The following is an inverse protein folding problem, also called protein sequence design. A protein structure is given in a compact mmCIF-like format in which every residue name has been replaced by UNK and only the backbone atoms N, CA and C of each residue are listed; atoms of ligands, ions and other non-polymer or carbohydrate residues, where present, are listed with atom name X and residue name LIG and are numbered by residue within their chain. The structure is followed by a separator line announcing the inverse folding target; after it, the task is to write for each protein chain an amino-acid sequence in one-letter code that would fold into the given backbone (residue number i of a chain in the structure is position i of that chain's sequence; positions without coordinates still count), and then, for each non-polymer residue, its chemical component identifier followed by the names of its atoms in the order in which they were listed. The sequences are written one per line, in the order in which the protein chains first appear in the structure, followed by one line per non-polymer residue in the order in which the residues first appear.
data_IF_143654705664
#
_entry.id   IF_143654705664
#
_cell.length_a   1.000
_cell.length_b   1.000
_cell.length_c   1.000
_cell.angle_alpha   90.00
_cell.angle_beta   90.00
_cell.angle_gamma   90.00
#
_symmetry.space_group_name_H-M   'P 1'
#
loop_
_entity.id
_entity.type
_entity.pdbx_description
1 polymer ?
#
# COMPACT_ATOMS: atom_id res chain seq x y z
N UNK A 1 52.36 21.35 54.97
CA UNK A 1 52.70 21.04 53.70
C UNK A 1 52.00 19.92 53.14
N UNK A 2 50.63 19.96 52.55
CA UNK A 2 50.16 19.34 51.28
C UNK A 2 48.76 19.73 51.06
N UNK A 3 48.26 20.23 50.28
CA UNK A 3 47.21 20.89 49.55
C UNK A 3 47.13 19.67 48.87
N UNK A 4 45.15 19.58 48.88
CA UNK A 4 44.38 18.52 47.97
C UNK A 4 43.16 18.86 47.47
N UNK A 5 43.36 19.75 46.68
CA UNK A 5 42.31 19.98 45.44
C UNK A 5 40.79 19.37 45.79
N UNK A 6 39.91 20.34 45.61
CA UNK A 6 38.59 20.13 45.17
C UNK A 6 38.16 19.27 44.04
N UNK A 7 37.06 18.73 44.20
CA UNK A 7 35.93 18.53 43.08
C UNK A 7 34.52 18.65 42.99
N UNK A 8 34.14 19.93 42.60
CA UNK A 8 32.80 20.18 42.59
C UNK A 8 31.82 18.81 41.85
N UNK A 9 31.13 17.84 41.63
CA UNK A 9 30.71 17.56 40.92
C UNK A 9 29.12 18.56 40.22
N UNK A 10 28.95 19.04 39.86
CA UNK A 10 28.20 20.04 39.29
C UNK A 10 27.06 18.84 37.94
N UNK A 11 25.82 18.61 38.72
CA UNK A 11 24.99 17.15 38.35
C UNK A 11 24.18 18.16 36.99
N UNK A 12 24.60 18.31 35.79
CA UNK A 12 23.97 18.52 34.40
C UNK A 12 22.55 17.80 34.97
N UNK A 13 21.61 18.47 35.11
CA UNK A 13 19.96 17.96 35.02
C UNK A 13 19.45 18.04 32.96
N UNK A 14 20.09 16.71 32.71
CA UNK A 14 19.26 16.50 31.66
C UNK A 14 18.15 16.60 31.02
N UNK A 15 17.44 18.03 30.93
CA UNK A 15 16.41 17.98 30.17
C UNK A 15 15.88 17.31 28.98
N UNK A 16 15.46 15.69 29.86
CA UNK A 16 14.79 15.57 28.54
C UNK A 16 13.48 15.89 28.12
N UNK A 17 13.20 17.12 26.82
CA UNK A 17 12.19 17.49 26.78
C UNK A 17 12.27 16.71 26.19
N UNK A 18 11.28 15.41 26.26
CA UNK A 18 10.44 14.53 25.62
C UNK A 18 9.22 15.49 24.42
N UNK A 19 9.79 15.20 23.24
CA UNK A 19 8.80 15.48 22.06
C UNK A 19 7.56 13.96 22.00
N UNK A 20 6.36 14.69 22.42
CA UNK A 20 5.74 14.26 21.95
C UNK A 20 5.87 13.16 20.56
N UNK A 21 5.73 12.24 20.88
CA UNK A 21 5.68 10.92 19.71
C UNK A 21 4.20 10.96 19.19
N UNK A 22 3.83 11.71 18.30
CA UNK A 22 2.91 12.19 17.73
C UNK A 22 2.63 10.31 16.79
N UNK A 23 1.53 9.62 17.86
CA UNK A 23 1.37 8.42 17.11
C UNK A 23 0.67 8.75 15.79
N UNK A 24 0.83 8.44 14.29
CA UNK A 24 0.09 8.94 13.31
C UNK A 24 -0.79 8.44 13.14
N UNK A 25 -2.35 8.66 14.02
CA UNK A 25 -3.27 8.01 14.54
C UNK A 25 -3.85 7.52 12.64
N UNK A 26 -4.35 6.17 12.02
CA UNK A 26 -4.45 5.92 11.30
C UNK A 26 -6.36 5.96 11.60
N UNK A 27 -6.92 6.68 10.67
CA UNK A 27 -8.17 6.65 10.94
C UNK A 27 -9.28 5.74 9.85
N UNK A 28 -10.51 5.38 10.17
CA UNK A 28 -11.59 5.21 9.19
C UNK A 28 -12.27 6.23 8.63
N UNK A 29 -11.91 6.71 7.59
CA UNK A 29 -12.88 7.70 6.78
C UNK A 29 -14.18 7.34 6.22
N UNK A 30 -13.94 5.73 5.74
CA UNK A 30 -15.25 5.30 4.93
C UNK A 30 -15.03 4.01 5.00
N UNK A 31 -16.42 3.46 5.55
CA UNK A 31 -16.62 1.74 5.21
C UNK A 31 -17.81 1.23 4.01
N UNK A 32 -17.46 1.14 3.04
CA UNK A 32 -17.99 0.41 1.60
C UNK A 32 -17.97 -0.77 2.07
N UNK A 33 -19.08 -1.41 1.12
CA UNK A 33 -19.36 -2.59 1.07
C UNK A 33 -17.99 -3.66 0.34
N UNK A 34 -17.10 -2.99 -0.38
CA UNK A 34 -16.31 -3.83 -0.94
C UNK A 34 -14.81 -3.30 -1.03
N UNK A 35 -14.88 -2.01 -0.39
CA UNK A 35 -13.30 -1.04 0.34
C UNK A 35 -13.87 -0.50 1.60
N UNK A 36 -12.59 0.01 2.06
CA UNK A 36 -12.59 0.97 3.33
C UNK A 36 -11.83 1.61 3.22
N UNK A 37 -12.18 2.80 3.04
CA UNK A 37 -11.10 4.56 2.90
C UNK A 37 -10.70 4.65 4.31
N UNK A 38 -9.16 4.66 4.38
CA UNK A 38 -8.27 5.07 5.71
C UNK A 38 -7.94 6.42 5.53
N UNK A 39 -7.61 7.20 6.32
CA UNK A 39 -6.93 8.12 6.55
C UNK A 39 -5.39 8.82 7.60
N UNK A 40 -4.33 9.41 7.48
CA UNK A 40 -3.57 9.41 7.76
C UNK A 40 -3.44 10.87 8.06
N UNK A 41 -4.19 12.07 8.80
CA UNK A 41 -4.01 13.32 8.99
C UNK A 41 -2.70 13.98 8.38
N UNK A 42 -2.20 13.41 9.75
CA UNK A 42 -0.62 14.50 9.85
C UNK A 42 -0.04 13.72 8.89
N UNK A 43 0.03 12.68 8.04
CA UNK A 43 1.25 12.85 6.82
C UNK A 43 0.23 13.42 5.41
N UNK A 44 -1.13 13.40 5.40
CA UNK A 44 -1.93 14.02 4.30
C UNK A 44 -2.14 12.87 3.31
N UNK A 45 -2.26 11.81 3.56
CA UNK A 45 -2.48 10.86 2.69
C UNK A 45 -3.64 9.95 3.36
N UNK A 46 -4.36 9.78 2.19
CA UNK A 46 -5.60 8.60 2.08
C UNK A 46 -5.30 7.72 1.44
N UNK A 47 -5.87 6.42 1.40
CA UNK A 47 -5.87 4.93 0.88
C UNK A 47 -6.87 4.10 1.33
N UNK A 48 -7.42 3.39 0.09
CA UNK A 48 -8.42 2.68 0.11
C UNK A 48 -7.86 1.15 0.03
N UNK A 49 -8.82 0.39 0.11
CA UNK A 49 -8.57 -1.49 0.69
C UNK A 49 -9.68 -1.88 0.18
N UNK A 50 -9.30 -3.05 -0.43
CA UNK A 50 -10.26 -3.79 -1.57
C UNK A 50 -9.42 -5.41 -0.88
N UNK A 51 -10.35 -5.74 -0.44
CA UNK A 51 -10.11 -7.59 0.35
C UNK A 51 -10.55 -8.13 -0.92
N UNK A 52 -10.25 -9.33 -1.76
CA UNK A 52 -10.90 -9.70 -3.08
C UNK A 52 -10.22 -11.32 -2.47
N UNK A 53 -10.66 -12.80 -3.75
CA UNK A 53 -10.28 -13.86 -3.53
C UNK A 53 -9.82 -13.89 -4.76
N UNK A 54 -8.57 -14.59 -5.67
CA UNK A 54 -8.67 -15.24 -6.78
C UNK A 54 -9.25 -16.34 -6.96
N UNK A 55 -8.97 -16.53 -8.35
CA UNK A 55 -9.61 -17.82 -9.26
C UNK A 55 -9.53 -18.86 -8.25
N UNK A 56 -8.23 -19.36 -7.51
CA UNK A 56 -8.17 -20.38 -6.88
C UNK A 56 -8.50 -20.09 -5.78
N UNK A 57 -9.27 -19.40 -4.78
CA UNK A 57 -9.92 -18.93 -3.72
C UNK A 57 -9.02 -18.46 -2.83
N UNK A 58 -7.29 -17.85 -2.74
CA UNK A 58 -6.80 -17.39 -2.39
C UNK A 58 -7.08 -15.97 -1.96
N UNK A 59 -6.61 -15.41 -0.57
CA UNK A 59 -6.91 -14.17 -0.61
C UNK A 59 -5.82 -12.91 -1.04
N UNK A 60 -6.41 -11.75 -1.68
CA UNK A 60 -5.74 -10.96 -1.98
C UNK A 60 -6.08 -9.60 -1.28
N UNK A 61 -5.32 -8.45 -1.62
CA UNK A 61 -5.55 -6.61 -1.05
C UNK A 61 -4.68 -6.14 -2.38
N UNK A 62 -5.77 -5.55 -2.48
CA UNK A 62 -5.80 -4.45 -3.67
C UNK A 62 -5.87 -3.29 -2.74
N UNK A 63 -4.65 -1.95 -3.04
CA UNK A 63 -4.49 -0.97 -2.22
C UNK A 63 -4.43 -0.07 -2.93
N UNK A 64 -4.93 0.99 -3.50
CA UNK A 64 -4.70 2.43 -3.48
C UNK A 64 -4.06 3.70 -2.83
N UNK A 65 -3.47 4.50 -2.91
CA UNK A 65 -3.07 5.35 -1.81
C UNK A 65 -2.78 6.82 -2.24
N UNK A 66 -2.95 7.67 -1.95
CA UNK A 66 -2.58 9.09 -2.48
C UNK A 66 -2.14 10.20 -1.27
N UNK A 67 -1.32 11.43 -1.69
CA UNK A 67 -0.79 12.35 -1.10
C UNK A 67 -1.45 13.09 -1.77
N UNK A 68 -1.26 14.58 -1.03
CA UNK A 68 -1.37 15.75 -1.92
C UNK A 68 -0.28 16.13 -2.99
N UNK A 69 0.43 15.40 -2.84
CA UNK A 69 1.41 15.46 -4.15
C UNK A 69 1.85 14.88 -5.00
N UNK A 70 1.43 13.59 -4.67
CA UNK A 70 2.12 12.44 -5.63
C UNK A 70 0.70 11.25 -5.32
N UNK A 71 0.44 10.57 -6.73
CA UNK A 71 -0.42 9.15 -6.66
C UNK A 71 0.60 8.17 -6.37
N UNK A 72 0.19 6.69 -5.88
CA UNK A 72 0.70 5.81 -5.50
C UNK A 72 -0.39 4.99 -5.81
N UNK A 73 0.24 3.61 -5.86
CA UNK A 73 -0.80 2.23 -5.61
C UNK A 73 0.13 1.14 -5.73
N UNK A 74 -0.41 -0.23 -4.48
CA UNK A 74 0.26 -1.76 -4.45
C UNK A 74 -0.51 -2.38 -4.18
N UNK A 75 -0.35 -3.80 -5.04
CA UNK A 75 -1.03 -4.95 -5.17
C UNK A 75 -0.66 -5.68 -3.82
N UNK A 76 -0.83 -5.81 -3.01
CA UNK A 76 -0.55 -6.95 -2.07
C UNK A 76 -1.07 -7.85 -1.90
N UNK A 77 -0.98 -9.23 -1.94
CA UNK A 77 -2.19 -10.76 -1.30
C UNK A 77 -0.98 -11.53 -1.06
N UNK A 78 -1.67 -12.45 -0.56
CA UNK A 78 -1.64 -13.95 0.03
C UNK A 78 -1.51 -14.98 -1.14
N UNK A 79 -0.31 -15.52 -0.56
CA UNK A 79 -0.53 -16.92 -1.61
C UNK A 79 -0.34 -18.29 -0.90
N UNK A 80 -1.00 -19.26 -1.18
CA UNK A 80 -1.06 -20.92 -0.04
C UNK A 80 0.46 -20.90 -0.46
N UNK A 81 1.25 -21.15 0.50
CA UNK A 81 2.66 -21.59 0.50
C UNK A 81 2.27 -23.35 -0.36
N UNK A 82 1.65 -23.79 -0.27
CA UNK A 82 1.90 -25.35 -0.88
C UNK A 82 1.52 -25.28 -2.16
N UNK A 83 0.87 -24.01 -3.24
CA UNK A 83 1.32 -23.19 -4.09
C UNK A 83 2.69 -22.86 -4.75
N UNK A 84 3.38 -22.48 -3.99
CA UNK A 84 4.78 -22.11 -4.32
C UNK A 84 5.34 -22.49 -4.48
N UNK A 85 5.73 -23.23 -5.63
CA UNK A 85 6.57 -24.42 -6.24
C UNK A 85 7.93 -22.99 -6.19
N UNK A 86 8.26 -21.94 -6.76
CA UNK A 86 9.34 -21.09 -6.71
C UNK A 86 9.28 -19.89 -5.98
N UNK A 87 10.25 -19.39 -5.25
CA UNK A 87 10.14 -18.32 -4.35
C UNK A 87 9.88 -17.03 -5.73
N UNK A 88 9.79 -17.06 -6.46
CA UNK A 88 9.32 -15.73 -7.27
C UNK A 88 8.55 -16.24 -8.54
N UNK A 89 7.40 -14.99 -8.83
CA UNK A 89 6.58 -15.51 -9.96
C UNK A 89 6.35 -13.99 -10.46
N UNK A 90 6.18 -14.31 -12.09
CA UNK A 90 6.20 -13.31 -12.88
C UNK A 90 4.58 -12.58 -13.25
N UNK A 91 3.93 -11.72 -11.92
CA UNK A 91 2.90 -11.02 -12.48
C UNK A 91 2.93 -10.28 -13.90
N UNK A 92 1.62 -10.31 -14.13
CA UNK A 92 1.26 -10.00 -15.52
C UNK A 92 0.19 -8.93 -14.85
N UNK A 93 -0.06 -7.41 -15.46
CA UNK A 93 -0.85 -6.88 -15.24
C UNK A 93 -1.72 -6.42 -16.77
N UNK A 94 -3.41 -6.88 -16.45
CA UNK A 94 -4.13 -6.58 -17.80
C UNK A 94 -4.96 -5.90 -17.90
N UNK A 95 -5.16 -5.32 -18.41
CA UNK A 95 -6.74 -4.29 -18.81
C UNK A 95 -7.29 -4.90 -20.25
N UNK A 96 -8.28 -5.59 -20.24
CA UNK A 96 -9.57 -5.78 -21.41
C UNK A 96 -8.33 -7.39 -21.73
N UNK A 97 -7.78 -7.93 -21.19
CA UNK A 97 -6.93 -9.03 -21.55
C UNK A 97 -5.53 -9.04 -22.13
N UNK A 98 -5.35 -7.31 -22.70
CA UNK A 98 -4.31 -6.99 -22.84
C UNK A 98 -3.11 -6.55 -21.76
N UNK A 99 -1.98 -7.28 -22.19
CA UNK A 99 -0.89 -7.05 -21.29
C UNK A 99 -0.27 -5.53 -20.92
N UNK A 100 -0.54 -5.05 -20.06
CA UNK A 100 0.32 -3.63 -19.75
C UNK A 100 1.52 -3.81 -19.56
N UNK A 101 1.85 -4.59 -18.27
CA UNK A 101 3.37 -5.02 -18.02
C UNK A 101 3.31 -5.95 -16.98
N UNK A 102 4.58 -6.33 -16.87
CA UNK A 102 4.87 -7.99 -16.44
C UNK A 102 5.62 -6.82 -15.20
N UNK A 103 6.12 -7.77 -13.67
CA UNK A 103 6.79 -7.57 -12.65
C UNK A 103 7.22 -8.67 -12.15
N UNK A 104 8.46 -8.68 -11.89
CA UNK A 104 9.08 -10.30 -10.89
C UNK A 104 8.18 -9.77 -9.16
N UNK A 105 7.69 -10.51 -8.75
CA UNK A 105 6.78 -10.72 -7.52
C UNK A 105 7.57 -11.74 -6.62
N UNK A 106 8.40 -11.85 -5.73
CA UNK A 106 8.88 -12.54 -4.74
C UNK A 106 7.81 -12.86 -3.30
N UNK A 107 7.79 -14.15 -3.12
CA UNK A 107 7.01 -14.73 -1.96
C UNK A 107 7.87 -14.30 -0.83
N UNK A 108 7.18 -13.83 0.48
CA UNK A 108 7.92 -13.97 1.58
C UNK A 108 6.94 -14.57 2.88
N UNK A 109 7.11 -15.71 3.18
CA UNK A 109 5.54 -16.45 4.30
C UNK A 109 4.48 -16.23 4.17
N UNK A 110 4.38 -16.69 2.12
CA UNK A 110 2.86 -16.94 1.25
C UNK A 110 2.35 -15.04 0.95
N UNK A 111 3.31 -14.16 2.20
CA UNK A 111 2.90 -13.17 1.18
C UNK A 111 3.55 -12.17 -0.03
N UNK A 112 3.20 -11.49 -1.01
CA UNK A 112 3.63 -11.06 -1.90
C UNK A 112 3.35 -9.14 -1.76
N UNK A 113 3.90 -8.64 -2.04
CA UNK A 113 3.81 -6.95 -2.09
C UNK A 113 4.21 -6.63 -3.21
N UNK A 114 3.87 -5.42 -4.27
CA UNK A 114 4.18 -4.74 -5.15
C UNK A 114 3.62 -3.67 -5.21
N UNK A 115 4.68 -2.46 -4.82
CA UNK A 115 4.88 -1.57 -5.04
C UNK A 115 4.50 -0.82 -6.93
N UNK A 116 3.87 0.18 -6.82
CA UNK A 116 4.00 0.98 -8.00
C UNK A 116 4.84 2.26 -8.09
N UNK A 117 6.18 2.31 -8.39
CA UNK A 117 6.85 3.82 -8.10
C UNK A 117 6.90 4.45 -9.00
N UNK A 118 7.43 3.90 -10.52
CA UNK A 118 7.25 4.46 -11.65
C UNK A 118 6.34 5.10 -12.30
N UNK A 119 6.79 6.67 -12.64
CA UNK A 119 5.37 7.57 -12.80
C UNK A 119 4.92 7.17 -14.23
N UNK A 120 5.47 6.59 -15.13
CA UNK A 120 5.08 5.70 -16.65
C UNK A 120 4.11 5.02 -16.00
N UNK A 121 4.35 4.26 -15.22
CA UNK A 121 4.01 2.44 -14.97
C UNK A 121 2.25 3.37 -14.58
N UNK A 122 2.33 4.43 -13.63
CA UNK A 122 1.91 4.74 -12.60
C UNK A 122 0.69 5.36 -13.79
N UNK A 123 1.17 6.22 -14.61
CA UNK A 123 0.01 6.97 -15.56
C UNK A 123 -0.63 5.57 -16.78
N UNK A 124 0.21 4.95 -17.62
CA UNK A 124 -0.41 3.76 -17.41
C UNK A 124 -1.89 2.92 -17.09
N UNK A 125 -1.27 2.72 -16.03
CA UNK A 125 -2.27 1.80 -14.92
C UNK A 125 -3.39 2.84 -14.91
N UNK A 126 -3.32 4.06 -14.57
CA UNK A 126 -4.27 4.84 -14.35
C UNK A 126 -5.20 5.17 -15.68
N UNK A 127 -4.93 5.39 -16.91
CA UNK A 127 -5.38 5.22 -17.81
C UNK A 127 -6.19 4.10 -18.18
N UNK A 128 -5.49 2.78 -17.79
CA UNK A 128 -5.92 1.30 -18.04
C UNK A 128 -7.27 1.58 -17.07
N UNK A 129 -7.30 2.07 -15.72
CA UNK A 129 -8.43 1.48 -14.77
C UNK A 129 -9.33 3.19 -15.44
N UNK A 130 -9.21 3.88 -15.97
CA UNK A 130 -10.08 5.12 -16.11
C UNK A 130 -10.90 4.27 -17.58
N UNK A 131 -10.28 3.78 -18.15
CA UNK A 131 -10.77 3.63 -19.35
C UNK A 131 -11.62 1.64 -19.79
N UNK A 132 -10.54 1.28 -19.39
CA UNK A 132 -10.39 -0.62 -19.52
C UNK A 132 -11.88 -0.73 -18.95
N UNK A 133 -12.56 -2.22 -19.08
CA UNK A 133 -13.99 -2.62 -18.72
C UNK A 133 -13.41 -3.42 -17.61
N UNK A 134 -12.23 -4.56 -17.79
CA UNK A 134 -11.79 -5.39 -16.99
C UNK A 134 -10.19 -5.22 -16.53
N UNK A 135 -10.21 -5.47 -15.17
CA UNK A 135 -8.61 -5.48 -14.86
C UNK A 135 -8.49 -6.83 -14.56
N UNK A 136 -7.43 -7.75 -14.54
CA UNK A 136 -6.88 -8.97 -13.77
C UNK A 136 -5.36 -8.70 -13.20
N UNK A 137 -4.83 -9.55 -12.24
CA UNK A 137 -3.44 -9.95 -11.95
C UNK A 137 -3.10 -11.66 -12.12
N UNK A 138 -2.27 -11.59 -13.52
CA UNK A 138 -2.28 -13.39 -13.63
C UNK A 138 -0.60 -13.75 -12.88
N UNK A 139 -1.09 -14.41 -12.20
CA UNK A 139 0.50 -15.18 -11.85
C UNK A 139 0.85 -16.24 -13.29
N UNK A 140 2.54 -16.24 -13.43
CA UNK A 140 2.55 -17.24 -14.54
C UNK A 140 2.67 -18.84 -14.20
N UNK A 141 3.57 -18.49 -12.86
CA UNK A 141 4.16 -19.67 -12.45
C UNK A 141 3.24 -20.51 -11.43
N UNK A 142 2.52 -19.74 -10.33
CA UNK A 142 1.61 -20.20 -9.85
C UNK A 142 0.30 -20.59 -10.41
N UNK A 143 0.07 -19.89 -11.75
CA UNK A 143 -0.90 -20.12 -12.50
C UNK A 143 -2.19 -19.90 -11.65
N UNK A 144 -2.71 -18.59 -11.40
CA UNK A 144 -3.75 -17.75 -10.72
C UNK A 144 -4.00 -16.74 -11.10
N UNK A 145 -5.04 -16.46 -10.98
CA UNK A 145 -5.44 -14.94 -11.41
C UNK A 145 -6.20 -14.01 -10.18
N UNK A 146 -6.19 -12.62 -10.20
CA UNK A 146 -7.53 -12.37 -9.46
C UNK A 146 -7.82 -11.11 -10.35
N UNK A 147 -9.03 -11.24 -10.41
CA UNK A 147 -10.00 -10.21 -11.14
C UNK A 147 -10.64 -9.07 -10.23
N UNK A 148 -9.96 -8.27 -10.86
CA UNK A 148 -11.15 -6.57 -10.00
C UNK A 148 -11.63 -6.33 -11.06
N UNK A 149 -13.05 -5.62 -10.36
CA UNK A 149 -14.00 -4.77 -10.68
C UNK A 149 -13.93 -3.65 -10.80
N UNK A 150 -13.31 -3.12 -11.74
CA UNK A 150 -13.17 -1.72 -12.09
C UNK A 150 -13.88 -0.27 -11.54
N UNK A 151 -14.93 -0.76 -11.20
CA UNK A 151 -16.12 0.00 -10.84
C UNK A 151 -15.65 0.31 -8.89
N UNK A 152 -15.36 -0.91 -8.62
CA UNK A 152 -14.72 -1.02 -7.50
C UNK A 152 -13.61 -0.23 -7.25
N UNK A 153 -12.63 -0.07 -7.98
CA UNK A 153 -11.45 0.72 -7.67
C UNK A 153 -12.02 2.12 -8.00
N UNK A 154 -12.62 2.53 -8.86
CA UNK A 154 -12.99 4.09 -9.26
C UNK A 154 -13.90 4.52 -7.95
N UNK A 155 -14.62 3.54 -7.63
CA UNK A 155 -15.63 4.22 -6.49
C UNK A 155 -14.63 4.28 -5.14
N UNK A 156 -13.35 3.69 -5.12
CA UNK A 156 -12.49 3.51 -4.10
C UNK A 156 -11.78 4.59 -4.72
N UNK A 157 -10.92 5.28 -5.57
CA UNK A 157 -10.17 6.25 -6.10
C UNK A 157 -11.05 7.73 -5.81
N UNK A 158 -12.23 7.96 -6.41
CA UNK A 158 -13.08 8.72 -6.29
C UNK A 158 -13.22 9.21 -4.93
N UNK A 159 -13.17 8.37 -3.56
CA UNK A 159 -13.57 8.51 -2.12
C UNK A 159 -12.11 9.12 -1.63
N UNK A 160 -10.78 8.78 -1.81
CA UNK A 160 -9.96 8.51 -1.55
C UNK A 160 -9.82 10.36 -2.13
N UNK A 161 -9.96 10.99 -3.20
CA UNK A 161 -9.68 11.64 -3.75
C UNK A 161 -10.67 13.04 -2.55
N UNK A 162 -11.97 12.49 -2.05
CA UNK A 162 -12.67 13.33 -1.10
C UNK A 162 -12.08 13.21 0.17
N UNK A 163 -11.61 11.92 0.46
CA UNK A 163 -11.08 11.74 2.00
C UNK A 163 -9.68 13.18 1.99
N UNK A 164 -9.07 12.98 0.64
CA UNK A 164 -7.75 14.29 0.87
C UNK A 164 -8.39 15.59 0.89
N UNK A 165 -9.23 16.04 -0.12
CA UNK A 165 -9.99 17.42 -0.13
C UNK A 165 -10.37 17.64 1.76
N UNK A 166 -10.82 16.76 2.31
CA UNK A 166 -11.32 17.02 4.09
C UNK A 166 -10.08 17.53 5.05
N UNK A 167 -8.43 17.45 4.31
CA UNK A 167 -7.77 17.32 4.88
C UNK A 167 -7.34 18.94 4.70
N UNK A 168 -7.41 19.39 5.98
CA UNK A 168 -6.77 21.08 6.17
C UNK A 168 -5.32 20.64 6.05
#
# INVERSE_FOLDING_TARGET
MTTLIKTIVTSSILSCVALPVVAQNVEVFEKAENYNVMQVAASKVCFAVHAGKSEDGSDFTYATYKTLDNDRWQVAGYTDDNKITSKSDLLFIKFDGRNLMARAVDFSRSDFVLPFTEDNDLKGFDAGVTTAKTMSFVFKNTNDTMNIDLDIIRAARASVDTCLEGIK
#
